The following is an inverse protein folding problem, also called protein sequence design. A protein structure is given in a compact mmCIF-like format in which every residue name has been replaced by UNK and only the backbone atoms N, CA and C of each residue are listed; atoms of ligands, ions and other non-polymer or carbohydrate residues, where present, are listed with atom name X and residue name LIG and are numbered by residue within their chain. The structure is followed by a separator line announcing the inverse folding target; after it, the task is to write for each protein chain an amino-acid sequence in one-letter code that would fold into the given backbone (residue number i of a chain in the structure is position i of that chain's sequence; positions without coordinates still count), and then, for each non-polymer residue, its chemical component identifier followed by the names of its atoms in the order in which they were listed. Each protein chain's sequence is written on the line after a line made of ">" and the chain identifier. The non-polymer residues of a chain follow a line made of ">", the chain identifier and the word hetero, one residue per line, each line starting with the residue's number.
data_IF_124933710329
#
_entry.id   IF_124933710329
#
_cell.length_a   1.000
_cell.length_b   1.000
_cell.length_c   1.000
_cell.angle_alpha   90.00
_cell.angle_beta   90.00
_cell.angle_gamma   90.00
#
_symmetry.space_group_name_H-M   'P 1'
#
loop_
_entity.id
_entity.type
_entity.pdbx_description
1 polymer ?
#
# COMPACT_ATOMS: atom_id res chain seq x y z
N UNK A 1 -8.46 -11.91 -19.37
CA UNK A 1 -9.24 -10.44 -19.68
C UNK A 1 -10.28 -10.21 -18.39
N UNK A 2 -10.18 -9.57 -17.83
CA UNK A 2 -11.51 -9.40 -16.75
C UNK A 2 -12.43 -8.86 -17.10
N UNK A 3 -13.72 -10.22 -16.28
CA UNK A 3 -15.04 -9.80 -16.78
C UNK A 3 -15.58 -8.66 -16.39
N UNK A 4 -16.27 -8.11 -17.49
CA UNK A 4 -17.24 -6.58 -17.79
C UNK A 4 -17.63 -6.25 -16.63
N UNK A 5 -18.84 -7.18 -16.03
CA UNK A 5 -19.54 -6.96 -15.46
C UNK A 5 -19.46 -6.52 -14.00
N UNK A 6 -18.10 -7.59 -13.33
CA UNK A 6 -16.84 -7.20 -12.40
C UNK A 6 -16.59 -5.78 -12.21
N UNK A 7 -16.01 -5.78 -13.48
CA UNK A 7 -15.08 -4.22 -13.33
C UNK A 7 -15.83 -3.37 -13.28
N UNK A 8 -16.99 -3.36 -13.74
CA UNK A 8 -17.78 -1.88 -13.85
C UNK A 8 -18.93 -1.89 -12.13
N UNK A 9 -18.83 -2.79 -11.79
CA UNK A 9 -19.40 -3.40 -10.21
C UNK A 9 -18.01 -2.87 -9.48
N UNK A 10 -16.64 -2.94 -9.34
CA UNK A 10 -16.21 -2.24 -8.82
C UNK A 10 -15.69 -0.85 -8.82
N UNK A 11 -15.52 -0.58 -10.10
CA UNK A 11 -14.99 0.87 -10.42
C UNK A 11 -16.05 1.40 -9.77
N UNK A 12 -17.49 1.09 -10.03
CA UNK A 12 -18.87 2.23 -9.42
C UNK A 12 -18.73 1.94 -8.02
N UNK A 13 -18.81 0.59 -6.96
CA UNK A 13 -19.20 0.59 -5.75
C UNK A 13 -17.98 0.75 -4.66
N UNK A 14 -16.84 0.42 -5.62
CA UNK A 14 -15.91 -0.08 -4.26
C UNK A 14 -14.65 1.12 -4.13
N UNK A 15 -14.48 1.19 -5.67
CA UNK A 15 -13.56 2.33 -5.88
C UNK A 15 -14.01 3.62 -5.67
N UNK A 16 -15.50 4.06 -5.34
CA UNK A 16 -15.89 5.23 -5.52
C UNK A 16 -15.46 5.40 -4.09
N UNK A 17 -15.25 4.60 -2.52
CA UNK A 17 -15.07 4.51 -1.58
C UNK A 17 -13.99 5.19 -0.66
N UNK A 18 -12.79 4.68 -1.85
CA UNK A 18 -11.54 5.46 -1.63
C UNK A 18 -11.47 6.85 -1.63
N UNK A 19 -12.46 7.54 -3.25
CA UNK A 19 -12.04 8.72 -3.05
C UNK A 19 -12.28 10.17 -2.30
N UNK A 20 -12.66 9.85 -1.33
CA UNK A 20 -12.48 10.56 0.31
C UNK A 20 -11.77 9.94 1.13
N UNK A 21 -11.01 9.53 0.42
CA UNK A 21 -10.18 8.92 1.74
C UNK A 21 -8.43 9.10 0.89
N UNK A 22 -7.94 10.33 1.52
CA UNK A 22 -6.81 11.25 1.23
C UNK A 22 -5.86 10.34 2.59
N UNK A 23 -6.14 9.78 3.46
CA UNK A 23 -5.47 9.11 4.95
C UNK A 23 -4.63 8.36 4.08
N UNK A 24 -3.36 8.63 4.77
CA UNK A 24 -2.28 7.84 4.51
C UNK A 24 -1.73 7.25 3.74
N UNK A 25 -1.89 8.17 2.63
CA UNK A 25 -1.81 7.54 1.14
C UNK A 25 -2.40 6.29 0.62
N UNK A 26 -3.51 5.98 1.18
CA UNK A 26 -4.45 4.58 0.82
C UNK A 26 -5.69 5.02 -0.16
N UNK A 27 -5.56 6.18 -0.67
CA UNK A 27 -6.75 6.54 -1.66
C UNK A 27 -6.40 5.87 -2.90
N UNK A 28 -8.12 6.31 -4.19
CA UNK A 28 -7.97 5.51 -5.17
C UNK A 28 -7.02 5.55 -5.58
N UNK A 29 -5.57 6.24 -6.54
CA UNK A 29 -4.69 6.68 -6.95
C UNK A 29 -3.76 5.42 -6.54
N UNK A 30 -3.78 5.23 -5.04
CA UNK A 30 -2.93 4.18 -4.70
C UNK A 30 -3.66 2.92 -4.92
N UNK A 31 -4.95 2.69 -4.95
CA UNK A 31 -5.41 1.42 -5.39
C UNK A 31 -5.17 1.37 -6.80
N UNK A 32 -5.72 1.89 -7.69
CA UNK A 32 -5.43 1.90 -9.41
C UNK A 32 -3.78 1.51 -9.44
N UNK A 33 -2.81 2.27 -8.81
CA UNK A 33 -1.50 1.73 -8.80
C UNK A 33 -1.19 0.42 -8.51
N UNK A 34 -2.17 -0.18 -7.17
CA UNK A 34 -1.96 -1.57 -6.83
C UNK A 34 -2.31 -2.24 -8.18
N UNK A 35 -3.98 -2.32 -8.38
CA UNK A 35 -4.20 -2.79 -9.67
C UNK A 35 -3.22 -2.76 -11.06
N UNK A 36 -3.06 -1.70 -11.46
CA UNK A 36 -1.65 -1.73 -12.84
C UNK A 36 -0.64 -2.68 -12.61
N UNK A 37 0.00 -2.26 -11.08
CA UNK A 37 0.83 -3.11 -11.03
C UNK A 37 1.11 -4.48 -10.83
N UNK A 38 -0.44 -4.98 -10.07
CA UNK A 38 -0.52 -6.34 -9.85
C UNK A 38 -0.42 -7.47 -11.38
N UNK A 39 -0.99 -6.23 -12.54
CA UNK A 39 -1.35 -6.79 -13.83
C UNK A 39 0.14 -6.52 -14.61
N UNK A 40 1.03 -5.71 -14.69
CA UNK A 40 2.49 -5.87 -15.02
C UNK A 40 3.46 -6.71 -14.24
N UNK A 41 3.40 -7.04 -12.89
CA UNK A 41 4.14 -8.35 -12.57
C UNK A 41 3.34 -9.40 -13.28
N UNK A 42 2.57 -9.75 -13.49
CA UNK A 42 1.69 -10.77 -14.06
C UNK A 42 2.36 -11.17 -15.35
N UNK A 43 1.93 -10.04 -16.30
CA UNK A 43 2.60 -10.27 -17.60
C UNK A 43 4.24 -10.56 -17.60
N UNK A 44 5.10 -9.72 -16.85
CA UNK A 44 6.13 -9.88 -16.51
C UNK A 44 7.17 -11.34 -16.43
N UNK A 45 5.98 -11.73 -14.99
CA UNK A 45 6.47 -12.87 -14.64
C UNK A 45 5.75 -14.03 -15.08
N UNK A 46 4.70 -13.62 -16.36
CA UNK A 46 4.28 -15.11 -17.07
C UNK A 46 3.22 -15.79 -15.80
N UNK A 47 2.97 -15.33 -15.10
CA UNK A 47 1.88 -15.64 -13.98
C UNK A 47 0.30 -16.28 -14.20
N UNK A 48 0.13 -17.71 -14.49
CA UNK A 48 -1.44 -18.18 -14.46
C UNK A 48 -2.42 -18.32 -13.70
N UNK A 49 -2.81 -17.39 -13.18
CA UNK A 49 -3.49 -16.46 -12.59
C UNK A 49 -5.00 -16.28 -13.28
N UNK A 50 -6.06 -16.38 -12.19
CA UNK A 50 -7.56 -15.42 -12.67
C UNK A 50 -7.49 -14.17 -12.55
N UNK A 51 -7.58 -13.15 -13.78
CA UNK A 51 -7.43 -12.03 -13.68
C UNK A 51 -8.59 -11.45 -13.12
N UNK A 52 -9.50 -12.02 -12.49
CA UNK A 52 -10.84 -11.47 -11.98
C UNK A 52 -10.72 -11.23 -10.01
N UNK A 53 -10.14 -12.81 -9.87
CA UNK A 53 -9.59 -12.76 -8.38
C UNK A 53 -8.36 -11.94 -7.79
N UNK A 54 -7.59 -11.33 -9.22
CA UNK A 54 -6.16 -10.77 -8.98
C UNK A 54 -7.00 -9.11 -8.65
N UNK A 55 -7.96 -8.79 -9.68
CA UNK A 55 -8.69 -7.64 -9.88
C UNK A 55 -9.51 -7.34 -8.60
N UNK A 56 -10.05 -8.35 -8.02
CA UNK A 56 -11.04 -8.01 -6.78
C UNK A 56 -9.66 -7.88 -5.72
N UNK A 57 -8.60 -9.04 -5.21
CA UNK A 57 -7.82 -8.54 -3.90
C UNK A 57 -7.25 -7.38 -4.53
N UNK A 58 -6.75 -6.46 -5.55
CA UNK A 58 -6.51 -5.29 -5.37
C UNK A 58 -6.99 -4.36 -5.31
N UNK A 59 -8.70 -4.40 -5.69
CA UNK A 59 -9.33 -3.55 -5.04
C UNK A 59 -10.00 -3.45 -4.06
N UNK A 60 -10.25 -4.73 -3.27
CA UNK A 60 -10.36 -4.52 -1.63
C UNK A 60 -9.38 -4.02 -0.50
N UNK A 61 -8.01 -4.91 -1.20
CA UNK A 61 -6.74 -4.72 -0.45
C UNK A 61 -7.40 -3.84 1.04
N UNK A 62 -7.16 -2.47 1.02
CA UNK A 62 -7.19 -1.19 1.56
C UNK A 62 -9.08 -0.67 1.90
N UNK A 63 -9.74 -1.12 1.59
CA UNK A 63 -11.01 -0.92 2.08
C UNK A 63 -10.90 -0.46 3.04
N UNK A 64 -11.03 -1.35 4.35
CA UNK A 64 -10.84 -1.52 5.66
C UNK A 64 -10.19 0.03 6.29
N UNK A 65 -9.33 0.87 5.82
CA UNK A 65 -8.52 1.20 6.53
C UNK A 65 -8.87 2.64 7.23
N UNK A 66 -9.86 3.07 6.59
CA UNK A 66 -10.44 4.27 7.46
C UNK A 66 -11.45 4.07 8.39
N UNK A 67 -12.01 2.65 8.51
CA UNK A 67 -12.54 1.91 10.07
C UNK A 67 -11.13 1.76 10.78
N UNK A 68 -10.50 0.76 10.76
CA UNK A 68 -9.23 0.48 11.40
C UNK A 68 -8.29 0.48 10.60
N UNK A 69 -7.46 1.31 10.57
CA UNK A 69 -5.87 1.74 10.34
C UNK A 69 -4.79 -0.12 10.66
N UNK A 70 -5.10 -0.03 12.08
CA UNK A 70 -3.80 -1.30 12.45
C UNK A 70 -4.61 -2.09 11.88
N UNK A 71 -5.30 -2.79 11.73
CA UNK A 71 -5.96 -3.75 11.36
C UNK A 71 -6.60 -3.90 9.97
N UNK A 72 -6.59 -3.54 9.12
CA UNK A 72 -6.98 -3.18 7.96
C UNK A 72 -7.22 -4.01 7.05
N UNK A 73 -6.41 -4.92 6.96
CA UNK A 73 -6.40 -6.24 6.19
C UNK A 73 -7.62 -7.07 6.74
N UNK A 74 -7.56 -7.17 7.65
CA UNK A 74 -8.84 -8.03 8.60
C UNK A 74 -10.51 -7.66 8.15
N UNK A 75 -10.42 -6.17 8.31
CA UNK A 75 -11.73 -5.29 7.90
C UNK A 75 -11.95 -5.45 6.59
N UNK A 76 -10.62 -5.41 6.00
CA UNK A 76 -10.71 -5.38 4.31
C UNK A 76 -11.35 -6.78 3.90
N UNK A 77 -10.77 -7.61 4.64
CA UNK A 77 -11.58 -9.34 4.42
C UNK A 77 -13.12 -9.58 4.63
N UNK A 78 -13.13 -9.13 5.26
CA UNK A 78 -14.79 -9.15 6.43
C UNK A 78 -15.47 -8.27 5.28
N UNK A 79 -15.38 -6.99 4.89
CA UNK A 79 -15.62 -6.55 3.84
C UNK A 79 -16.09 -6.68 2.64
N UNK A 80 -14.98 -7.54 1.97
CA UNK A 80 -15.46 -8.61 0.58
C UNK A 80 -16.19 -9.81 0.89
N UNK A 81 -15.98 -10.09 1.91
CA UNK A 81 -16.86 -11.63 2.27
C UNK A 81 -18.54 -11.18 2.73
N UNK A 82 -18.53 -9.92 3.27
CA UNK A 82 -20.04 -9.52 3.53
C UNK A 82 -20.51 -8.97 1.93
N UNK A 83 -19.68 -8.80 1.26
CA UNK A 83 -20.43 -8.35 -0.30
C UNK A 83 -21.38 -9.27 -0.92
N UNK A 84 -22.31 -9.51 -0.99
CA UNK A 84 -22.88 -10.40 -1.30
C UNK A 84 -23.12 -10.47 -3.19
N UNK A 85 -22.86 -9.18 -3.93
CA UNK A 85 -22.73 -9.08 -5.10
C UNK A 85 -21.49 -9.99 -5.59
N UNK A 86 -20.66 -10.70 -4.85
CA UNK A 86 -19.54 -11.12 -5.17
C UNK A 86 -19.84 -12.46 -5.23
N UNK A 87 -20.50 -13.00 -4.61
CA UNK A 87 -21.21 -14.46 -5.34
C UNK A 87 -21.81 -14.74 -6.73
N UNK A 88 -22.22 -13.58 -7.18
CA UNK A 88 -22.48 -13.45 -8.82
C UNK A 88 -20.88 -14.01 -9.64
N UNK A 89 -19.72 -13.76 -9.22
CA UNK A 89 -18.51 -13.90 -9.88
C UNK A 89 -17.57 -15.09 -9.73
N UNK A 90 -17.93 -15.39 -8.19
CA UNK A 90 -17.33 -16.17 -7.27
C UNK A 90 -17.59 -17.37 -6.14
N UNK A 91 -17.09 -18.54 -6.66
CA UNK A 91 -17.59 -19.62 -5.54
C UNK A 91 -17.03 -19.03 -4.35
N UNK A 92 -17.46 -20.18 -3.66
CA UNK A 92 -17.30 -19.93 -1.98
C UNK A 92 -15.80 -20.60 -1.65
N UNK A 93 -14.92 -21.35 -2.53
CA UNK A 93 -13.67 -21.37 -2.53
C UNK A 93 -12.98 -20.06 -3.03
N UNK A 94 -12.85 -19.73 -3.99
CA UNK A 94 -12.45 -18.40 -4.78
C UNK A 94 -12.69 -17.32 -3.74
N UNK A 95 -14.10 -17.42 -3.26
CA UNK A 95 -14.10 -15.93 -2.61
C UNK A 95 -13.25 -16.33 -0.97
N UNK A 96 -12.60 -17.59 -0.40
CA UNK A 96 -12.11 -17.47 0.19
C UNK A 96 -10.79 -17.01 -0.13
N UNK A 97 -10.17 -17.52 -1.09
CA UNK A 97 -8.60 -17.25 -1.56
C UNK A 97 -8.35 -16.32 -1.55
N UNK A 98 -9.72 -14.83 -1.93
CA UNK A 98 -9.71 -13.89 -2.34
C UNK A 98 -9.79 -13.15 -0.80
N UNK A 99 -10.43 -13.63 0.04
CA UNK A 99 -10.81 -12.72 1.27
C UNK A 99 -9.11 -13.12 2.08
N UNK A 100 -8.37 -14.05 1.89
CA UNK A 100 -7.03 -14.88 2.78
C UNK A 100 -6.29 -14.00 2.14
N UNK A 101 -6.12 -13.48 0.67
CA UNK A 101 -5.02 -13.21 -0.08
C UNK A 101 -4.68 -11.45 0.18
N UNK A 102 -6.36 -10.87 0.55
CA UNK A 102 -6.63 -9.51 1.40
C UNK A 102 -6.15 -9.51 2.66
N UNK A 103 -6.16 -10.44 3.43
CA UNK A 103 -5.50 -10.18 4.51
C UNK A 103 -3.46 -10.51 4.38
N UNK A 104 -3.17 -10.88 3.48
CA UNK A 104 -2.01 -11.45 3.31
C UNK A 104 -1.00 -10.61 2.77
N UNK A 105 -1.77 -9.45 1.82
CA UNK A 105 -0.70 -8.36 1.28
C UNK A 105 -0.21 -7.57 2.21
N UNK A 106 -0.08 -7.51 3.59
CA UNK A 106 0.45 -6.70 4.40
C UNK A 106 2.04 -6.73 4.33
N UNK A 107 2.74 -5.89 4.51
CA UNK A 107 3.96 -5.98 4.23
C UNK A 107 4.50 -6.62 5.75
N UNK A 108 4.45 -6.49 6.78
CA UNK A 108 4.62 -7.02 8.23
C UNK A 108 3.79 -8.46 8.32
N UNK A 109 3.31 -9.00 7.23
CA UNK A 109 2.94 -10.73 7.37
C UNK A 109 4.17 -11.50 8.28
N UNK A 110 3.93 -12.04 9.26
CA UNK A 110 4.92 -13.21 9.56
C UNK A 110 5.15 -14.29 9.03
N UNK A 111 4.04 -14.57 8.49
CA UNK A 111 4.05 -15.62 7.54
C UNK A 111 4.59 -15.27 6.22
N UNK A 112 4.51 -16.58 5.16
CA UNK A 112 4.38 -16.58 3.75
C UNK A 112 2.70 -16.16 3.66
N UNK A 113 2.98 -15.30 2.23
CA UNK A 113 1.12 -14.82 1.49
C UNK A 113 0.93 -16.29 1.30
N UNK A 114 -0.36 -17.01 1.81
CA UNK A 114 -0.99 -18.34 1.34
C UNK A 114 -1.36 -18.76 -0.49
N UNK A 115 -1.48 -17.65 -0.78
CA UNK A 115 -1.55 -18.22 -2.48
C UNK A 115 -1.14 -16.93 -3.27
N UNK A 116 -1.02 -17.61 -4.54
CA UNK A 116 -0.23 -16.27 -5.61
C UNK A 116 -0.85 -15.13 -5.83
N UNK A 117 -2.60 -15.10 -4.83
CA UNK A 117 -2.94 -13.99 -5.31
C UNK A 117 -2.56 -13.28 -4.11
N UNK A 118 -2.03 -13.76 -3.40
CA UNK A 118 -1.74 -12.69 -2.11
C UNK A 118 -0.53 -12.31 -2.56
N UNK A 119 0.37 -13.23 -2.95
CA UNK A 119 1.75 -12.68 -3.27
C UNK A 119 1.63 -11.68 -4.16
N UNK A 120 0.70 -12.04 -5.51
CA UNK A 120 0.99 -10.54 -6.49
C UNK A 120 0.34 -9.35 -5.40
N UNK A 121 -0.46 -9.32 -5.20
CA UNK A 121 -0.83 -7.93 -4.44
C UNK A 121 -0.24 -6.81 -3.50
N UNK A 122 0.22 -8.10 -2.94
CA UNK A 122 1.71 -7.84 -1.69
C UNK A 122 2.67 -7.39 -2.34
N UNK A 123 3.26 -7.96 -3.94
CA UNK A 123 4.49 -7.21 -4.19
C UNK A 123 3.78 -6.08 -5.42
N UNK A 124 2.46 -6.00 -5.48
CA UNK A 124 2.16 -4.57 -6.01
C UNK A 124 2.16 -3.73 -4.79
N UNK A 125 1.55 -3.81 -3.78
CA UNK A 125 1.85 -2.79 -2.84
C UNK A 125 3.48 -2.31 -2.43
N UNK A 126 4.33 -2.71 -3.00
CA UNK A 126 5.28 -2.31 -2.43
C UNK A 126 5.84 -1.05 -3.28
N UNK A 127 6.33 -0.23 -2.35
CA UNK A 127 6.62 1.14 -3.30
C UNK A 127 7.81 0.90 -4.20
N UNK A 128 7.69 1.80 -5.05
CA UNK A 128 9.00 1.24 -6.35
C UNK A 128 9.21 3.26 -6.50
N UNK A 129 8.71 3.97 -5.77
CA UNK A 129 9.13 5.55 -6.00
C UNK A 129 9.53 5.94 -4.64
N UNK A 130 10.57 6.61 -4.61
CA UNK A 130 11.43 6.93 -3.20
C UNK A 130 10.69 8.21 -2.73
N UNK A 131 10.40 9.31 -3.69
CA UNK A 131 9.98 10.20 -3.59
C UNK A 131 8.27 9.96 -2.60
N UNK A 132 7.52 9.21 -3.91
CA UNK A 132 6.35 9.32 -3.28
C UNK A 132 5.91 8.22 -1.82
N UNK A 133 7.40 7.18 -1.74
CA UNK A 133 7.92 6.73 -0.21
C UNK A 133 7.96 7.42 1.04
N UNK A 134 8.46 8.60 0.76
CA UNK A 134 9.00 9.76 1.43
C UNK A 134 7.67 10.59 1.97
N UNK A 135 7.29 11.12 0.93
CA UNK A 135 6.05 11.52 0.83
C UNK A 135 4.62 10.76 2.19
N UNK A 136 4.91 9.64 1.79
CA UNK A 136 3.65 8.98 2.50
C UNK A 136 4.51 8.88 3.98
N UNK A 137 5.52 8.76 3.99
CA UNK A 137 6.25 8.56 5.22
C UNK A 137 5.90 9.41 6.30
N UNK A 138 6.42 10.35 5.92
CA UNK A 138 6.25 11.95 6.59
C UNK A 138 4.33 12.19 6.82
N UNK A 139 3.69 12.27 5.88
CA UNK A 139 2.05 12.29 6.35
C UNK A 139 1.94 11.16 7.24
N UNK A 140 2.34 10.36 7.24
CA UNK A 140 1.47 9.59 8.08
C UNK A 140 2.44 9.25 9.60
N UNK A 141 3.76 9.81 9.70
CA UNK A 141 4.22 10.27 11.04
C UNK A 141 3.54 11.37 11.74
N UNK A 142 3.82 12.32 10.85
CA UNK A 142 2.77 13.44 11.20
C UNK A 142 1.59 13.04 12.23
N UNK A 143 0.41 12.29 11.16
CA UNK A 143 -0.90 12.39 11.48
C UNK A 143 -0.98 11.37 12.79
N UNK A 144 -0.16 10.35 13.01
CA UNK A 144 0.12 9.74 13.85
C UNK A 144 0.50 9.55 15.25
N UNK A 145 1.60 10.68 15.23
CA UNK A 145 1.87 11.49 16.23
C UNK A 145 1.14 12.37 16.47
N UNK A 146 -0.06 13.28 16.10
CA UNK A 146 -0.45 14.42 15.98
C UNK A 146 -0.76 15.15 17.13
N UNK A 147 -1.49 14.21 18.10
CA UNK A 147 -1.38 14.50 19.99
C UNK A 147 -0.24 14.68 20.28
N UNK A 148 0.70 14.47 19.79
CA UNK A 148 1.78 14.76 21.06
C UNK A 148 2.66 15.78 19.89
N UNK A 149 2.22 16.62 19.00
CA UNK A 149 2.99 18.11 18.33
C UNK A 149 3.92 17.92 17.83
N UNK A 150 4.53 16.68 17.22
CA UNK A 150 5.88 16.71 16.77
C UNK A 150 6.52 17.50 16.04
N UNK A 151 8.05 17.80 16.06
CA UNK A 151 8.74 18.67 15.42
C UNK A 151 8.70 18.29 14.21
N UNK A 152 9.64 18.91 13.08
CA UNK A 152 9.67 18.57 11.76
C UNK A 152 10.87 17.31 12.09
N UNK A 153 11.54 17.21 12.95
CA UNK A 153 12.95 16.83 12.87
C UNK A 153 12.57 15.42 14.03
N UNK A 154 11.83 15.70 14.76
CA UNK A 154 10.62 14.36 15.42
C UNK A 154 9.90 13.13 14.54
N UNK A 155 9.20 13.95 13.32
CA UNK A 155 8.76 13.11 12.33
C UNK A 155 9.32 12.74 11.11
N UNK A 156 10.75 13.56 11.41
CA UNK A 156 11.93 12.69 10.43
C UNK A 156 12.26 11.21 10.97
N UNK A 157 13.02 11.53 11.93
CA UNK A 157 13.29 10.27 12.98
C UNK A 157 12.32 9.18 12.97
N UNK A 158 11.10 9.88 12.94
CA UNK A 158 9.87 8.31 12.52
C UNK A 158 9.90 7.92 11.28
N UNK A 159 10.20 8.46 10.56
CA UNK A 159 10.11 8.34 8.98
C UNK A 159 11.27 7.45 8.85
N UNK A 160 12.20 8.11 9.03
CA UNK A 160 13.90 7.25 8.95
C UNK A 160 13.62 6.02 9.74
N UNK A 161 12.94 6.02 11.03
CA UNK A 161 13.53 4.59 12.01
C UNK A 161 12.30 3.45 10.76
N UNK A 162 10.72 3.88 10.87
CA UNK A 162 10.00 3.33 9.94
C UNK A 162 10.70 2.40 8.90
N UNK A 163 11.20 3.89 7.85
CA UNK A 163 11.58 2.83 6.64
C UNK A 163 12.71 2.26 6.58
N UNK A 164 14.07 2.35 7.61
CA UNK A 164 15.07 1.69 7.88
C UNK A 164 14.34 0.09 7.90
N UNK A 165 13.61 0.31 8.97
CA UNK A 165 13.09 -1.63 9.70
C UNK A 165 12.41 -2.01 8.37
N UNK A 166 11.99 -1.67 7.44
CA UNK A 166 10.91 -1.56 6.60
C UNK A 166 11.26 -2.50 5.49
N UNK A 167 12.47 -1.09 4.62
CA UNK A 167 13.06 -1.66 3.65
C UNK A 167 15.07 -1.70 3.74
N UNK A 168 15.33 -1.12 4.84
CA UNK A 168 17.05 -1.91 5.24
C UNK A 168 17.36 -2.90 4.73
N UNK A 169 18.42 -3.13 4.97
CA UNK A 169 19.09 -4.24 4.73
C UNK A 169 18.33 -5.49 6.13
N UNK A 170 18.21 -6.49 5.70
CA UNK A 170 17.06 -7.16 6.03
C UNK A 170 15.70 -6.95 6.98
N UNK A 171 15.65 -5.87 5.97
CA UNK A 171 14.18 -5.32 6.15
C UNK A 171 12.93 -6.09 6.55
N UNK A 172 12.06 -6.18 6.84
CA UNK A 172 10.40 -7.00 7.49
C UNK A 172 9.70 -6.88 6.17
N UNK A 173 10.14 -5.84 4.79
CA UNK A 173 9.09 -6.01 3.58
C UNK A 173 9.27 -6.83 2.53
N UNK A 174 8.37 -7.76 2.86
CA UNK A 174 8.40 -9.42 1.85
C UNK A 174 8.00 -8.52 0.56
N UNK A 175 9.08 -9.18 -0.68
CA UNK A 175 8.77 -8.99 -2.06
C UNK A 175 8.82 -10.47 -2.95
N UNK A 176 7.29 -11.00 -3.12
CA UNK A 176 7.24 -12.24 -4.13
C UNK A 176 8.07 -11.78 -5.23
N UNK A 177 7.83 -10.66 -6.10
CA UNK A 177 7.98 -10.70 -7.29
C UNK A 177 8.78 -9.67 -7.89
N UNK A 178 10.47 -9.63 -7.11
CA UNK A 178 11.45 -8.22 -7.48
C UNK A 178 11.49 -8.61 -8.12
N UNK A 179 11.02 -7.03 -9.57
CA UNK A 179 11.46 -6.76 -10.61
C UNK A 179 12.25 -5.93 -10.53
N UNK A 180 13.02 -5.06 -11.95
CA UNK A 180 13.78 -4.30 -12.14
C UNK A 180 13.53 -3.20 -11.39
N UNK A 181 12.20 -2.51 -11.57
CA UNK A 181 11.64 -1.38 -10.50
C UNK A 181 11.91 -1.25 -9.20
N UNK A 182 11.77 -2.07 -8.79
CA UNK A 182 11.56 -2.73 -7.20
C UNK A 182 13.03 -2.61 -6.43
N UNK A 183 14.11 -3.29 -7.28
CA UNK A 183 15.30 -3.21 -7.15
C UNK A 183 15.91 -2.08 -7.31
N UNK A 184 15.49 -1.39 -8.64
CA UNK A 184 16.15 0.14 -8.74
C UNK A 184 15.53 0.83 -7.10
N UNK A 185 14.36 0.70 -6.62
CA UNK A 185 14.00 1.72 -5.65
C UNK A 185 14.46 1.01 -3.66
N UNK A 186 14.85 -0.14 -3.96
CA UNK A 186 15.67 -0.70 -2.70
C UNK A 186 17.17 0.00 -2.81
N UNK A 187 17.90 -0.25 -3.77
CA UNK A 187 19.17 0.75 -4.18
C UNK A 187 19.34 1.85 -3.70
N UNK A 188 18.32 2.53 -4.08
CA UNK A 188 18.33 3.99 -3.68
C UNK A 188 17.49 4.11 -2.47
N UNK A 189 16.95 3.74 -1.66
CA UNK A 189 16.44 3.99 -0.38
C UNK A 189 17.90 3.30 0.42
N UNK A 190 18.57 2.50 0.24
CA UNK A 190 19.42 1.96 1.00
C UNK A 190 20.63 2.86 0.76
N UNK A 191 21.22 3.05 0.32
CA UNK A 191 21.76 4.22 -0.47
C UNK A 191 21.43 5.79 0.62
N UNK A 192 20.23 5.83 1.14
CA UNK A 192 19.52 6.93 1.72
C UNK A 192 19.75 6.19 3.70
N UNK A 193 19.77 5.06 3.40
CA UNK A 193 19.88 4.97 5.05
C UNK A 193 21.24 4.72 5.52
N UNK A 194 22.19 4.58 4.51
CA UNK A 194 23.68 4.88 4.98
C UNK A 194 24.26 5.99 5.03
N UNK A 195 23.46 7.12 4.71
CA UNK A 195 24.21 8.02 4.59
C UNK A 195 22.49 9.04 5.43
N UNK A 196 22.28 8.80 6.94
CA UNK A 196 21.48 9.39 7.43
C UNK A 196 21.06 10.80 7.27
N UNK A 197 22.22 11.86 7.06
CA UNK A 197 22.26 13.39 6.86
C UNK A 197 21.23 14.03 5.64
N UNK A 198 21.82 12.81 4.36
CA UNK A 198 21.39 12.50 3.26
C UNK A 198 19.63 12.49 3.55
N UNK A 199 19.30 11.34 4.06
CA UNK A 199 18.32 11.20 4.04
C UNK A 199 17.27 12.19 5.02
N UNK A 200 17.76 12.59 5.65
CA UNK A 200 17.33 13.87 6.55
C UNK A 200 17.14 15.37 5.40
N UNK A 201 18.33 15.47 5.11
CA UNK A 201 17.94 16.91 3.31
C UNK A 201 17.24 16.60 2.93
N UNK A 202 16.99 14.63 1.53
CA UNK A 202 15.71 14.68 1.11
C UNK A 202 14.55 14.69 1.92
N UNK A 203 13.97 14.57 3.20
CA UNK A 203 12.41 15.15 3.85
C UNK A 203 12.34 16.64 3.91
N UNK A 204 13.74 17.38 4.50
CA UNK A 204 13.62 18.38 4.43
C UNK A 204 12.68 18.82 3.13
N UNK A 205 13.50 18.66 2.22
CA UNK A 205 13.37 19.06 0.66
C UNK A 205 11.98 19.03 0.08
N UNK A 206 11.19 17.52 0.39
CA UNK A 206 9.84 17.24 0.43
C UNK A 206 9.24 18.19 1.20
N UNK A 207 9.15 18.21 2.07
CA UNK A 207 8.66 19.33 2.88
C UNK A 207 7.98 20.70 2.67
N UNK A 208 9.73 21.23 2.36
CA UNK A 208 9.95 22.78 2.19
C UNK A 208 9.06 22.95 0.71
N UNK A 209 8.99 21.74 -0.14
CA UNK A 209 8.67 22.32 -1.55
C UNK A 209 6.80 21.75 -1.79
N UNK A 210 6.44 21.01 -1.04
CA UNK A 210 4.99 20.43 -0.92
C UNK A 210 3.99 20.78 -0.15
N UNK A 211 3.10 21.92 -0.62
CA UNK A 211 2.42 22.62 0.31
C UNK A 211 1.79 21.51 1.55
N UNK A 212 1.33 20.41 0.92
CA UNK A 212 0.20 19.95 1.59
C UNK A 212 1.03 18.87 2.88
N UNK A 213 2.32 18.93 2.42
CA UNK A 213 3.29 18.35 4.05
C UNK A 213 3.39 19.52 4.92
N UNK A 214 4.39 20.79 4.26
CA UNK A 214 4.30 22.00 5.29
C UNK A 214 2.70 22.61 5.76
N UNK A 215 1.90 22.09 5.67
CA UNK A 215 0.22 22.15 6.26
C UNK A 215 0.43 21.59 7.54
N UNK A 216 0.78 20.36 7.72
CA UNK A 216 0.80 19.27 8.49
C UNK A 216 1.47 19.94 9.84
N UNK A 217 2.54 20.73 9.63
CA UNK A 217 3.28 20.99 10.86
C UNK A 217 3.05 22.65 10.71
N UNK A 218 2.08 23.50 10.04
CA UNK A 218 1.72 24.79 10.46
C UNK A 218 0.28 25.00 11.33
N UNK A 219 0.84 24.65 12.76
CA UNK A 219 -0.01 24.54 14.06
C UNK A 219 -0.86 26.07 13.44
N UNK A 220 -2.32 26.21 12.74
CA UNK A 220 -3.29 27.27 13.41
C UNK A 220 -3.46 27.26 14.74
N UNK A 221 -2.64 28.72 14.87
CA UNK A 221 -3.16 29.29 16.41
C UNK A 221 -4.42 29.19 16.86
#
# INVERSE_FOLDING_TARGET
>A
MINKKLKKYIDNKIMIKYKDNNYGGHGWEHIQDVINRSFELIEKFKLEVNPNMVYAVAAYHDIGYKQDPDNHEQVSSEIFMQDETMKEFFNDEERTIIAEAIVDHRASLEYEARSIYGKIVSSADRAIDVDIMLKRSIAFQAEKHKSEKPTIEQVIEYSFKKLSSKYGNGGYAKMYFPDDKYKDYLEKMNKLFTDKNEFIKEELDLISNNPDLKDLFDTKE
#
